data_IF_879654110885
#
_entry.id   IF_879654110885
#
_cell.length_a   1.000
_cell.length_b   1.000
_cell.length_c   1.000
_cell.angle_alpha   90.00
_cell.angle_beta   90.00
_cell.angle_gamma   90.00
#
_symmetry.space_group_name_H-M   'P 1'
#
loop_
_entity.id
_entity.type
_entity.pdbx_description
1 polymer ?
#
# COMPACT_ATOMS: atom_id res chain seq x y z
N UNK A 1 23.36 14.33 -22.64
CA UNK A 1 22.97 14.00 -23.56
C UNK A 1 21.53 14.92 -23.87
N UNK A 2 21.38 15.95 -22.75
CA UNK A 2 21.31 17.16 -22.90
C UNK A 2 21.69 18.02 -24.16
N UNK A 3 22.85 18.00 -23.42
CA UNK A 3 23.94 19.19 -24.11
C UNK A 3 24.25 18.90 -25.88
N UNK A 4 24.15 17.56 -26.24
CA UNK A 4 24.38 16.84 -27.35
C UNK A 4 22.39 17.38 -28.17
N UNK A 5 22.08 16.96 -27.53
CA UNK A 5 20.52 17.24 -28.24
C UNK A 5 20.20 18.80 -28.83
N UNK A 6 21.12 19.66 -28.06
CA UNK A 6 21.03 21.14 -27.91
C UNK A 6 22.00 21.50 -29.22
N UNK A 7 23.15 20.96 -28.95
CA UNK A 7 24.23 21.14 -30.11
C UNK A 7 23.70 20.52 -31.57
N UNK A 8 22.46 19.14 -31.62
CA UNK A 8 22.16 19.18 -32.55
C UNK A 8 20.83 19.81 -33.26
N UNK A 9 20.19 20.53 -32.43
CA UNK A 9 19.11 21.41 -32.44
C UNK A 9 19.86 22.78 -33.19
N UNK A 10 20.69 22.96 -32.63
CA UNK A 10 21.26 24.12 -33.16
C UNK A 10 22.06 23.68 -34.98
N UNK A 11 22.53 23.20 -35.28
CA UNK A 11 23.32 22.56 -35.76
C UNK A 11 22.70 22.58 -37.49
N UNK A 12 23.03 22.21 -38.70
CA UNK A 12 22.98 22.39 -39.86
C UNK A 12 20.79 22.00 -40.44
N UNK A 13 20.57 22.20 -40.47
CA UNK A 13 18.65 21.85 -40.61
C UNK A 13 19.20 20.65 -41.58
N UNK A 14 19.52 20.85 -42.61
CA UNK A 14 19.83 19.72 -43.44
C UNK A 14 20.10 18.48 -42.94
N UNK A 15 20.61 18.23 -41.81
CA UNK A 15 21.37 17.22 -41.29
C UNK A 15 20.48 16.78 -40.09
N UNK A 16 19.94 17.59 -39.58
CA UNK A 16 18.46 17.36 -38.37
C UNK A 16 17.84 15.77 -38.38
N UNK A 17 17.57 15.82 -40.12
CA UNK A 17 16.70 14.99 -40.71
C UNK A 17 17.45 13.50 -40.29
N UNK A 18 18.61 13.39 -40.78
CA UNK A 18 19.22 12.38 -40.56
C UNK A 18 19.58 11.68 -39.30
N UNK A 19 19.74 12.88 -38.03
CA UNK A 19 20.24 13.15 -36.95
C UNK A 19 18.95 12.05 -36.11
N UNK A 20 17.57 11.92 -36.66
CA UNK A 20 16.49 11.79 -36.02
C UNK A 20 16.33 10.25 -36.70
N UNK A 21 16.96 10.05 -38.28
CA UNK A 21 16.84 8.73 -38.09
C UNK A 21 17.93 8.03 -37.92
N UNK A 22 18.85 8.58 -37.48
CA UNK A 22 20.18 7.85 -37.04
C UNK A 22 20.17 7.09 -35.41
N UNK A 23 19.61 8.40 -34.63
CA UNK A 23 19.17 8.04 -32.95
C UNK A 23 18.27 6.71 -33.35
N UNK A 24 16.88 6.30 -33.89
CA UNK A 24 16.05 5.80 -34.28
C UNK A 24 16.57 4.51 -34.88
N UNK A 25 17.48 4.12 -35.61
CA UNK A 25 18.70 3.37 -35.59
C UNK A 25 19.02 2.79 -34.56
N UNK A 26 20.06 3.69 -34.08
CA UNK A 26 20.71 3.40 -32.80
C UNK A 26 20.06 2.64 -31.62
N UNK A 27 18.71 3.08 -31.69
CA UNK A 27 17.59 2.75 -30.43
C UNK A 27 17.21 1.30 -30.43
N UNK A 28 17.11 1.09 -31.97
CA UNK A 28 16.58 -0.18 -32.09
C UNK A 28 17.94 -1.26 -32.40
N UNK A 29 19.41 -0.90 -31.87
CA UNK A 29 20.08 -1.77 -31.87
C UNK A 29 20.67 -1.72 -30.33
N UNK A 30 20.41 -0.86 -29.91
CA UNK A 30 20.67 -1.25 -28.35
C UNK A 30 20.46 -1.88 -27.24
N UNK A 31 21.58 -2.61 -26.56
CA UNK A 31 21.06 -4.04 -25.98
C UNK A 31 20.92 -3.46 -24.48
N UNK A 32 19.86 -3.63 -22.95
CA UNK A 32 19.49 -2.66 -22.54
C UNK A 32 20.86 -2.95 -21.15
N UNK A 33 21.11 -4.34 -21.34
CA UNK A 33 22.40 -4.73 -20.26
C UNK A 33 23.95 -4.24 -20.72
N UNK A 34 23.91 -3.45 -21.69
CA UNK A 34 25.13 -3.27 -22.08
C UNK A 34 25.22 -1.76 -21.93
N UNK A 35 26.67 -1.56 -21.91
CA UNK A 35 27.06 -0.11 -21.32
C UNK A 35 28.09 0.61 -22.12
N UNK A 36 27.67 1.68 -22.98
CA UNK A 36 28.02 2.01 -24.42
C UNK A 36 29.18 3.30 -24.35
N UNK A 37 30.43 3.67 -24.76
CA UNK A 37 31.05 4.71 -24.66
C UNK A 37 30.18 6.04 -24.90
N UNK A 38 30.58 6.88 -24.54
CA UNK A 38 30.22 8.54 -25.77
C UNK A 38 30.35 8.64 -26.61
N UNK A 39 31.86 8.48 -26.85
CA UNK A 39 32.23 8.65 -28.80
C UNK A 39 31.67 7.81 -29.43
N UNK A 40 30.73 6.42 -29.05
CA UNK A 40 29.93 5.87 -29.63
C UNK A 40 28.77 5.79 -30.09
N UNK A 41 28.21 6.46 -29.22
CA UNK A 41 26.93 7.26 -29.28
C UNK A 41 26.87 8.46 -30.71
N UNK A 42 27.58 9.41 -30.10
CA UNK A 42 27.79 10.45 -30.85
C UNK A 42 28.68 10.19 -32.02
N UNK A 43 29.63 9.31 -32.66
CA UNK A 43 29.81 8.80 -34.24
C UNK A 43 28.63 8.05 -34.80
N UNK A 44 27.81 7.20 -33.80
CA UNK A 44 26.47 7.14 -34.69
C UNK A 44 25.42 7.57 -34.80
N UNK A 45 25.71 8.93 -34.08
CA UNK A 45 24.49 9.60 -34.47
C UNK A 45 24.84 10.72 -35.77
N UNK A 46 26.34 11.25 -35.48
CA UNK A 46 26.71 12.25 -36.38
C UNK A 46 27.97 11.74 -37.25
N UNK A 47 27.99 10.80 -37.59
CA UNK A 47 29.41 9.94 -38.55
C UNK A 47 30.51 11.07 -38.04
N UNK A 48 31.03 11.65 -36.80
CA UNK A 48 31.70 12.34 -36.63
C UNK A 48 32.42 12.19 -34.96
N UNK A 49 33.57 11.75 -35.14
CA UNK A 49 34.30 10.93 -33.78
C UNK A 49 34.84 12.45 -32.86
N UNK A 50 34.38 12.71 -31.59
CA UNK A 50 34.48 13.86 -30.83
C UNK A 50 35.80 13.99 -30.51
N UNK A 51 37.26 14.40 -30.18
CA UNK A 51 38.36 14.50 -29.51
C UNK A 51 37.92 14.06 -27.95
N UNK A 52 39.19 12.76 -27.85
CA UNK A 52 38.52 12.07 -26.25
C UNK A 52 38.39 13.19 -25.39
N UNK A 53 37.08 12.93 -24.73
CA UNK A 53 36.88 13.49 -23.65
C UNK A 53 36.33 12.93 -21.99
N UNK A 54 36.92 12.89 -21.11
CA UNK A 54 36.20 12.24 -20.08
C UNK A 54 34.62 11.86 -20.10
N UNK A 55 33.98 11.13 -20.27
CA UNK A 55 32.41 10.55 -20.52
C UNK A 55 32.28 9.26 -19.71
N UNK A 56 31.58 9.35 -18.89
CA UNK A 56 31.38 8.11 -18.16
C UNK A 56 30.13 7.42 -19.20
N UNK A 57 30.75 6.00 -19.06
CA UNK A 57 30.07 4.78 -20.12
C UNK A 57 28.18 5.34 -19.66
N UNK A 58 27.57 5.04 -20.79
CA UNK A 58 25.88 5.28 -20.61
C UNK A 58 25.49 3.89 -20.39
N UNK A 59 24.33 3.75 -19.43
CA UNK A 59 24.09 2.25 -19.57
C UNK A 59 23.16 2.21 -20.60
N UNK A 60 23.01 0.81 -21.42
CA UNK A 60 21.92 0.90 -22.05
C UNK A 60 20.37 1.21 -22.42
N UNK A 61 19.69 0.93 -21.13
CA UNK A 61 18.37 1.64 -20.71
C UNK A 61 18.15 2.83 -20.31
N UNK A 62 19.40 3.41 -20.23
CA UNK A 62 19.09 5.15 -19.77
C UNK A 62 19.58 5.53 -20.81
N UNK A 63 20.21 5.14 -22.28
CA UNK A 63 21.06 5.26 -23.22
C UNK A 63 19.84 5.44 -24.43
N UNK A 64 18.21 4.54 -24.25
CA UNK A 64 17.73 3.85 -24.96
C UNK A 64 16.67 5.53 -25.10
N UNK A 65 15.96 5.48 -23.69
CA UNK A 65 15.71 7.03 -22.88
C UNK A 65 15.78 7.95 -23.67
N UNK A 66 17.22 8.55 -23.25
CA UNK A 66 17.81 9.60 -24.09
C UNK A 66 17.68 9.77 -25.55
N UNK A 67 17.97 8.71 -26.33
CA UNK A 67 18.25 8.55 -27.39
C UNK A 67 16.19 9.15 -28.18
N UNK A 68 15.70 8.35 -27.35
CA UNK A 68 14.15 9.00 -27.78
C UNK A 68 14.03 10.50 -27.67
N UNK A 69 14.23 11.10 -26.37
CA UNK A 69 14.17 12.23 -25.82
C UNK A 69 15.16 13.18 -26.77
N UNK A 70 16.21 12.83 -27.50
CA UNK A 70 16.36 13.66 -28.24
C UNK A 70 16.05 13.93 -29.68
N UNK A 71 15.84 12.39 -30.09
CA UNK A 71 14.40 12.18 -31.14
C UNK A 71 13.60 14.15 -31.09
N UNK A 72 12.79 13.41 -30.23
CA UNK A 72 11.89 14.49 -29.82
C UNK A 72 12.05 16.18 -29.91
N UNK A 73 13.27 16.60 -29.25
CA UNK A 73 13.70 17.51 -29.12
C UNK A 73 14.48 18.76 -30.60
N UNK A 74 15.33 17.19 -31.17
CA UNK A 74 15.82 17.60 -32.95
C UNK A 74 14.38 17.66 -33.75
N UNK A 75 13.64 17.09 -33.42
CA UNK A 75 12.34 16.91 -34.32
C UNK A 75 11.25 17.90 -33.85
N UNK A 76 11.47 18.75 -32.90
CA UNK A 76 11.02 20.02 -32.25
C UNK A 76 11.57 21.34 -32.58
N UNK A 77 13.15 20.90 -33.40
CA UNK A 77 13.73 22.38 -33.72
C UNK A 77 13.31 22.93 -35.07
N UNK A 78 12.93 22.02 -35.87
CA UNK A 78 12.62 21.86 -37.35
C UNK A 78 11.19 21.69 -37.89
N UNK A 79 10.36 22.18 -38.98
CA UNK A 79 9.33 21.71 -39.49
C UNK A 79 9.86 19.98 -40.55
N UNK A 80 9.55 19.31 -39.71
CA UNK A 80 9.56 17.50 -40.26
C UNK A 80 8.27 17.46 -40.97
N UNK A 81 8.04 17.27 -42.05
CA UNK A 81 6.96 17.16 -42.66
C UNK A 81 6.68 15.73 -42.83
N UNK A 82 5.82 15.06 -42.59
CA UNK A 82 5.17 13.76 -42.84
C UNK A 82 5.50 13.35 -44.32
N UNK A 83 5.31 13.74 -45.24
CA UNK A 83 5.88 13.59 -46.56
C UNK A 83 6.97 13.60 -47.13
N UNK A 84 7.84 13.84 -45.97
CA UNK A 84 9.83 13.84 -45.91
C UNK A 84 10.41 12.44 -45.88
N UNK A 85 8.70 11.39 -45.81
CA UNK A 85 9.50 10.28 -45.58
C UNK A 85 8.36 8.71 -46.45
N UNK A 86 8.94 8.18 -47.20
CA UNK A 86 8.98 7.57 -47.55
C UNK A 86 7.47 6.11 -47.74
N UNK A 87 6.84 6.52 -45.89
CA UNK A 87 6.11 5.93 -45.58
C UNK A 87 5.14 6.39 -44.89
N UNK A 88 3.83 5.95 -44.80
CA UNK A 88 3.07 6.72 -43.67
C UNK A 88 3.13 7.24 -42.08
N UNK A 89 2.85 7.89 -41.80
CA UNK A 89 2.78 8.45 -40.37
C UNK A 89 1.49 8.73 -39.98
N UNK A 90 1.82 7.92 -38.63
CA UNK A 90 -0.07 8.18 -38.10
C UNK A 90 0.52 8.79 -36.59
N UNK A 91 -0.95 9.60 -36.46
CA UNK A 91 -0.81 10.19 -35.55
C UNK A 91 -1.41 9.28 -34.08
N UNK A 92 -1.25 10.07 -32.71
CA UNK A 92 -1.88 8.97 -31.48
C UNK A 92 -3.27 9.13 -32.03
N UNK A 93 -4.63 9.72 -32.41
CA UNK A 93 -5.79 9.14 -32.24
C UNK A 93 -6.23 7.87 -33.49
N UNK A 94 -5.07 8.26 -34.72
CA UNK A 94 -5.07 7.12 -35.69
C UNK A 94 -4.08 5.78 -34.86
N UNK A 95 -3.71 5.65 -34.89
CA UNK A 95 -2.89 4.57 -33.81
C UNK A 95 -3.62 4.03 -32.67
N UNK A 96 -4.42 4.98 -32.23
CA UNK A 96 -5.32 4.31 -30.91
C UNK A 96 -6.65 3.58 -31.51
N UNK A 97 -7.39 3.98 -32.89
CA UNK A 97 -8.43 3.87 -33.50
C UNK A 97 -7.81 2.29 -34.40
N UNK A 98 -6.48 2.31 -34.77
CA UNK A 98 -6.12 0.78 -35.50
C UNK A 98 -5.72 -0.40 -34.27
N UNK A 99 -5.10 0.27 -32.99
CA UNK A 99 -5.13 -0.85 -32.66
C UNK A 99 -6.50 -1.21 -31.46
N UNK A 100 -7.49 -0.40 -31.60
CA UNK A 100 -8.67 -0.23 -30.84
C UNK A 100 -8.12 -0.19 -29.34
N UNK A 101 -7.22 1.04 -29.07
CA UNK A 101 -7.06 0.95 -27.69
C UNK A 101 -6.83 2.58 -27.10
N UNK A 102 -6.81 2.96 -26.36
CA UNK A 102 -6.67 4.36 -25.91
C UNK A 102 -5.63 5.06 -26.22
N UNK A 103 -6.16 6.24 -26.30
CA UNK A 103 -4.35 7.47 -26.46
C UNK A 103 -3.30 6.95 -25.09
N UNK A 104 -3.95 7.01 -24.01
CA UNK A 104 -3.00 7.02 -22.80
C UNK A 104 -2.18 5.64 -22.90
N UNK A 105 -2.80 4.58 -23.67
CA UNK A 105 -1.93 3.39 -24.02
C UNK A 105 -0.66 3.39 -24.63
N UNK A 106 -0.76 4.16 -25.87
CA UNK A 106 -0.26 5.00 -26.58
C UNK A 106 0.78 5.56 -26.38
N UNK A 107 0.59 6.69 -25.34
CA UNK A 107 1.66 7.27 -24.43
C UNK A 107 2.54 6.33 -23.38
N UNK A 108 1.87 5.55 -23.18
CA UNK A 108 2.26 4.18 -22.06
C UNK A 108 3.60 3.46 -22.91
N UNK A 109 2.93 3.67 -24.37
CA UNK A 109 4.02 2.79 -25.32
C UNK A 109 5.35 3.39 -25.65
N UNK A 110 5.07 4.97 -25.67
CA UNK A 110 6.32 6.39 -25.84
C UNK A 110 7.15 5.74 -24.96
N UNK A 111 6.99 5.64 -23.60
CA UNK A 111 7.54 5.38 -22.12
C UNK A 111 8.61 3.92 -22.58
N UNK A 112 7.88 2.80 -23.21
CA UNK A 112 8.55 1.54 -23.09
C UNK A 112 9.60 1.24 -25.07
N UNK A 113 9.44 2.55 -24.98
CA UNK A 113 10.43 2.51 -26.24
C UNK A 113 9.84 2.55 -27.33
N UNK A 114 8.58 2.95 -27.69
CA UNK A 114 7.88 3.77 -29.06
C UNK A 114 8.23 4.78 -29.43
N UNK A 115 9.40 5.14 -30.69
CA UNK A 115 9.78 6.00 -31.52
C UNK A 115 8.72 7.02 -31.66
N UNK A 116 9.14 8.13 -31.56
CA UNK A 116 7.74 9.33 -31.61
C UNK A 116 8.05 10.19 -32.13
N UNK A 117 8.17 11.07 -33.10
CA UNK A 117 8.97 12.37 -34.02
C UNK A 117 7.58 13.37 -33.60
N UNK A 118 8.32 14.76 -33.77
CA UNK A 118 7.19 15.73 -33.91
C UNK A 118 7.02 16.09 -35.70
N UNK A 119 6.10 15.56 -36.32
CA UNK A 119 5.94 16.03 -37.62
C UNK A 119 4.71 16.90 -37.86
N UNK A 120 4.95 17.21 -39.15
CA UNK A 120 3.81 18.45 -39.87
C UNK A 120 3.29 17.46 -40.49
N UNK A 121 1.73 17.29 -40.02
CA UNK A 121 1.32 16.39 -41.21
C UNK A 121 0.19 17.33 -42.59
N UNK A 122 -0.25 16.75 -43.26
CA UNK A 122 -0.95 17.79 -44.51
C UNK A 122 -1.64 18.89 -44.11
N UNK A 123 -2.63 18.28 -42.53
CA UNK A 123 -3.48 19.29 -42.45
C UNK A 123 -2.91 20.67 -41.65
N UNK A 124 -1.54 21.09 -41.92
CA UNK A 124 -0.26 22.12 -41.80
C UNK A 124 -0.01 21.93 -39.93
N UNK A 125 -0.85 21.21 -39.50
CA UNK A 125 -0.53 20.87 -37.77
C UNK A 125 0.50 20.18 -37.46
N UNK A 126 1.19 20.64 -36.48
CA UNK A 126 2.71 20.05 -35.86
C UNK A 126 1.78 19.30 -34.54
N UNK A 127 1.67 17.86 -35.03
CA UNK A 127 1.61 17.00 -33.86
C UNK A 127 2.80 15.61 -33.60
N UNK A 128 2.76 14.65 -32.35
CA UNK A 128 3.27 13.61 -32.73
C UNK A 128 3.16 12.24 -33.50
N UNK A 129 3.98 12.16 -34.17
CA UNK A 129 3.90 11.13 -35.05
C UNK A 129 4.58 9.76 -35.15
N UNK A 130 3.74 8.56 -35.77
CA UNK A 130 4.94 7.77 -35.39
C UNK A 130 5.07 6.62 -36.83
N UNK A 131 6.06 6.90 -37.58
CA UNK A 131 6.15 6.09 -38.68
C UNK A 131 5.92 4.01 -38.58
N UNK A 132 5.24 4.26 -39.76
CA UNK A 132 4.48 2.39 -39.95
C UNK A 132 5.93 1.73 -39.17
N UNK A 133 6.95 1.67 -40.04
CA UNK A 133 8.12 0.95 -39.30
C UNK A 133 8.83 1.09 -38.36
N UNK A 134 8.23 1.88 -37.51
CA UNK A 134 8.68 2.38 -36.05
C UNK A 134 7.39 1.53 -35.15
N UNK A 135 6.40 1.56 -35.22
CA UNK A 135 5.01 0.99 -34.91
C UNK A 135 5.80 -0.44 -35.20
N UNK A 136 5.26 -0.82 -36.17
CA UNK A 136 5.92 -2.59 -36.89
C UNK A 136 6.85 -2.96 -36.16
N UNK A 137 8.06 -2.38 -35.85
CA UNK A 137 9.62 -2.85 -35.29
C UNK A 137 8.74 -3.10 -33.56
N UNK A 138 8.44 -2.06 -32.90
CA UNK A 138 7.58 -2.29 -31.86
C UNK A 138 6.76 -3.21 -31.71
N UNK A 139 5.90 -3.44 -31.93
CA UNK A 139 5.03 -4.25 -32.21
C UNK A 139 5.78 -5.64 -32.19
N UNK A 140 6.51 -5.98 -33.41
CA UNK A 140 7.00 -7.32 -33.50
C UNK A 140 8.09 -7.34 -31.94
N UNK A 141 8.66 -6.85 -31.38
CA UNK A 141 9.58 -7.02 -30.29
C UNK A 141 9.15 -7.17 -28.93
N UNK A 142 7.36 -5.88 -28.96
CA UNK A 142 6.69 -6.19 -27.53
C UNK A 142 5.14 -7.02 -27.81
N UNK A 143 5.37 -7.63 -28.69
CA UNK A 143 4.15 -8.37 -29.23
C UNK A 143 3.32 -9.54 -28.20
N UNK A 144 3.82 -9.69 -26.89
CA UNK A 144 2.87 -9.90 -25.87
C UNK A 144 2.10 -8.93 -25.22
N UNK A 145 2.81 -7.80 -25.03
CA UNK A 145 2.50 -6.41 -24.33
C UNK A 145 1.59 -6.25 -25.13
N UNK A 146 1.69 -5.94 -26.12
CA UNK A 146 0.84 -5.46 -27.64
C UNK A 146 -0.67 -6.25 -27.34
N UNK A 147 -0.22 -7.61 -27.60
CA UNK A 147 -1.82 -8.40 -27.45
C UNK A 147 -2.14 -7.80 -26.36
N UNK A 148 -1.53 -8.26 -24.95
CA UNK A 148 -2.48 -7.78 -23.79
C UNK A 148 -3.43 -6.76 -23.78
N UNK A 149 -2.36 -5.62 -24.44
CA UNK A 149 -2.97 -4.27 -24.03
C UNK A 149 -4.31 -4.17 -25.26
N UNK A 150 -4.13 -4.97 -26.18
CA UNK A 150 -5.27 -4.76 -27.46
C UNK A 150 -6.80 -5.77 -26.95
N UNK A 151 -6.58 -6.83 -25.76
CA UNK A 151 -7.29 -7.39 -25.18
C UNK A 151 -8.19 -6.31 -23.84
N UNK A 152 -7.76 -5.37 -23.40
CA UNK A 152 -7.94 -4.41 -22.75
C UNK A 152 -9.20 -3.39 -23.80
N UNK A 153 -10.56 -3.74 -24.01
CA UNK A 153 -11.11 -3.19 -24.76
C UNK A 153 -11.91 -2.11 -23.95
N UNK A 154 -12.08 -0.57 -24.26
CA UNK A 154 -12.77 0.22 -23.48
C UNK A 154 -14.58 -0.45 -23.23
N UNK A 155 -15.08 0.06 -22.03
CA UNK A 155 -15.98 -0.07 -22.00
C UNK A 155 -16.93 0.09 -22.12
N UNK A 156 -17.99 0.49 -23.11
CA UNK A 156 -19.22 1.60 -23.96
C UNK A 156 -19.83 2.01 -22.85
N UNK A 157 -20.81 2.86 -22.80
CA UNK A 157 -21.57 3.43 -21.62
C UNK A 157 -22.75 2.33 -21.56
N UNK A 158 -23.31 1.39 -22.72
CA UNK A 158 -24.32 0.98 -22.68
C UNK A 158 -24.17 -0.02 -22.18
N UNK A 159 -22.11 -0.98 -22.14
CA UNK A 159 -22.00 -1.81 -21.16
C UNK A 159 -22.06 -1.79 -19.58
N UNK A 160 -21.68 -0.15 -19.26
CA UNK A 160 -21.36 0.24 -17.98
C UNK A 160 -23.18 0.29 -17.34
N UNK A 161 -23.87 0.73 -18.39
CA UNK A 161 -25.36 1.03 -17.38
C UNK A 161 -25.98 -0.63 -17.05
N UNK A 162 -25.65 -1.54 -18.02
CA UNK A 162 -25.96 -2.85 -18.12
C UNK A 162 -25.11 -3.33 -16.74
N UNK A 163 -23.84 -2.64 -16.45
CA UNK A 163 -23.50 -4.12 -15.21
C UNK A 163 -24.34 -2.89 -14.10
N UNK A 164 -24.85 -1.79 -14.20
CA UNK A 164 -25.02 -1.31 -12.63
C UNK A 164 -26.12 -2.09 -12.66
N UNK A 165 -27.25 -1.82 -13.36
CA UNK A 165 -28.89 -2.67 -13.63
C UNK A 165 -28.50 -3.84 -12.87
N UNK A 166 -27.29 -4.84 -13.69
CA UNK A 166 -27.18 -6.06 -12.95
C UNK A 166 -26.79 -5.91 -11.68
N UNK A 167 -25.85 -5.06 -11.53
CA UNK A 167 -25.32 -4.94 -9.79
C UNK A 167 -26.69 -4.65 -8.94
N UNK A 168 -27.34 -3.98 -8.94
CA UNK A 168 -28.39 -3.40 -8.54
C UNK A 168 -29.33 -4.62 -8.05
N UNK A 169 -30.00 -5.14 -9.33
CA UNK A 169 -30.42 -6.65 -8.88
C UNK A 169 -30.15 -7.53 -8.04
N UNK A 170 -28.70 -7.65 -8.31
CA UNK A 170 -27.85 -8.71 -7.18
C UNK A 170 -27.74 -8.13 -5.79
N UNK A 171 -27.72 -6.37 -5.59
CA UNK A 171 -27.82 -6.42 -4.27
C UNK A 171 -29.15 -6.11 -3.54
N UNK A 172 -29.92 -6.45 -4.55
CA UNK A 172 -31.71 -6.12 -3.84
C UNK A 172 -31.72 -7.69 -3.53
N UNK A 173 -31.75 -8.47 -4.25
CA UNK A 173 -32.09 -9.80 -4.49
C UNK A 173 -31.50 -10.71 -3.59
N UNK A 174 -30.35 -10.16 -3.68
CA UNK A 174 -29.20 -11.37 -2.96
C UNK A 174 -28.53 -10.87 -1.70
N UNK A 175 -28.35 -10.75 -0.77
CA UNK A 175 -27.37 -9.95 0.25
C UNK A 175 -25.76 -10.25 0.27
N UNK A 176 -25.17 -10.08 -0.77
CA UNK A 176 -24.45 -10.34 -1.61
C UNK A 176 -23.54 -8.66 -1.51
N UNK A 177 -22.38 -9.04 -0.69
CA UNK A 177 -21.23 -8.18 -1.33
C UNK A 177 -21.08 -6.95 -2.47
N UNK A 178 -20.45 -5.92 -2.67
CA UNK A 178 -19.81 -5.43 -3.67
C UNK A 178 -18.55 -6.49 -4.32
N UNK A 179 -17.86 -7.54 -3.57
CA UNK A 179 -17.34 -8.09 -4.06
C UNK A 179 -17.57 -9.80 -4.46
N UNK A 180 -18.75 -10.03 -4.08
CA UNK A 180 -19.41 -11.02 -4.76
C UNK A 180 -19.96 -10.48 -6.05
N UNK A 181 -20.39 -9.52 -5.86
CA UNK A 181 -21.48 -9.00 -6.98
C UNK A 181 -20.37 -8.92 -8.34
N UNK A 182 -18.87 -8.40 -7.80
CA UNK A 182 -18.43 -8.13 -8.97
C UNK A 182 -17.38 -9.33 -9.33
N UNK A 183 -17.47 -10.18 -8.48
CA UNK A 183 -16.58 -11.56 -9.19
C UNK A 183 -17.89 -12.23 -9.81
N UNK A 184 -19.13 -12.04 -9.86
CA UNK A 184 -20.25 -13.15 -10.72
C UNK A 184 -20.57 -12.25 -11.03
N UNK A 185 -20.57 -10.71 -11.56
CA UNK A 185 -20.37 -9.91 -13.09
C UNK A 185 -18.90 -10.14 -13.56
N UNK A 186 -18.04 -10.33 -13.32
CA UNK A 186 -16.55 -10.61 -14.04
C UNK A 186 -16.76 -12.14 -14.86
N UNK A 187 -17.14 -12.96 -14.39
CA UNK A 187 -17.33 -14.40 -14.98
C UNK A 187 -18.68 -14.64 -15.97
N UNK A 188 -19.53 -13.25 -16.10
CA UNK A 188 -20.45 -12.99 -16.95
C UNK A 188 -20.11 -12.25 -18.01
N UNK A 189 -19.41 -11.52 -17.98
CA UNK A 189 -19.45 -10.09 -18.96
C UNK A 189 -17.91 -10.32 -19.57
N UNK A 190 -17.09 -11.62 -18.97
CA UNK A 190 -15.70 -11.73 -19.03
C UNK A 190 -14.79 -10.69 -19.07
N UNK A 191 -15.16 -9.84 -18.02
CA UNK A 191 -14.25 -8.24 -17.82
C UNK A 191 -13.34 -8.70 -16.17
N UNK A 192 -12.75 -8.13 -15.69
CA UNK A 192 -11.72 -8.05 -14.97
C UNK A 192 -12.48 -7.39 -13.73
N UNK A 193 -12.46 -8.96 -12.67
CA UNK A 193 -13.64 -8.32 -11.48
C UNK A 193 -12.70 -7.16 -10.72
N UNK A 194 -11.91 -6.21 -10.90
CA UNK A 194 -11.31 -4.71 -10.84
C UNK A 194 -11.85 -3.70 -11.41
N UNK A 195 -12.65 -4.13 -12.73
CA UNK A 195 -13.06 -3.06 -13.67
C UNK A 195 -14.00 -3.05 -13.45
N UNK A 196 -15.06 -3.85 -12.72
CA UNK A 196 -16.48 -3.75 -12.55
C UNK A 196 -16.65 -3.03 -11.14
N UNK A 197 -16.05 -3.70 -9.80
CA UNK A 197 -15.37 -2.85 -8.77
C UNK A 197 -15.07 -1.21 -9.07
N UNK A 198 -14.63 -1.31 -9.52
CA UNK A 198 -14.27 0.58 -10.17
C UNK A 198 -15.63 1.34 -10.79
N UNK A 199 -16.16 0.38 -11.44
CA UNK A 199 -16.92 1.15 -12.29
C UNK A 199 -18.81 1.60 -11.21
N UNK A 200 -18.76 -0.08 -10.32
CA UNK A 200 -19.76 0.16 -9.46
C UNK A 200 -19.51 1.50 -8.19
N UNK A 201 -18.46 1.48 -7.94
CA UNK A 201 -17.80 2.37 -6.94
C UNK A 201 -17.63 4.10 -7.61
N UNK A 202 -17.61 4.13 -8.50
CA UNK A 202 -17.54 5.36 -9.36
C UNK A 202 -18.87 6.10 -9.41
N UNK A 203 -20.01 4.84 -9.87
CA UNK A 203 -21.45 5.17 -10.22
C UNK A 203 -21.94 5.61 -9.22
N UNK A 204 -21.68 5.09 -7.52
CA UNK A 204 -21.65 5.36 -6.38
C UNK A 204 -21.80 6.16 -5.64
N UNK A 205 -20.25 7.36 -6.67
CA UNK A 205 -19.62 7.90 -5.95
C UNK A 205 -20.44 9.25 -5.89
N UNK A 206 -20.74 8.96 -8.06
CA UNK A 206 -21.12 10.42 -8.16
C UNK A 206 -22.96 10.80 -8.78
N UNK A 207 -23.69 9.32 -7.89
CA UNK A 207 -24.82 9.23 -8.01
C UNK A 207 -25.42 8.73 -6.97
N UNK A 208 -24.96 9.39 -5.58
CA UNK A 208 -25.26 8.74 -3.66
C UNK A 208 -26.99 8.51 -3.65
N UNK A 209 -27.80 9.22 -4.36
CA UNK A 209 -29.17 8.93 -4.14
C UNK A 209 -29.55 7.95 -5.31
N UNK A 210 -29.07 7.29 -6.21
CA UNK A 210 -28.57 6.06 -6.63
C UNK A 210 -27.96 5.15 -6.43
N UNK A 211 -27.28 4.72 -5.18
CA UNK A 211 -26.21 4.08 -5.31
C UNK A 211 -26.58 2.61 -5.26
N UNK A 212 -25.90 1.59 -5.77
CA UNK A 212 -25.97 0.43 -5.48
C UNK A 212 -25.70 -0.20 -4.62
N UNK A 213 -24.68 0.40 -3.54
CA UNK A 213 -24.44 -0.08 -2.27
C UNK A 213 -24.41 1.05 -1.32
N UNK A 214 -25.75 1.58 -0.94
CA UNK A 214 -25.51 2.94 -0.36
C UNK A 214 -24.76 2.56 0.56
N UNK A 215 -23.93 1.58 2.18
CA UNK A 215 -23.32 1.55 2.91
C UNK A 215 -22.15 1.69 2.32
N UNK A 216 -21.67 1.68 0.80
CA UNK A 216 -19.81 2.12 0.42
C UNK A 216 -19.72 3.49 0.82
N UNK A 217 -21.14 4.12 0.44
CA UNK A 217 -20.70 5.61 -0.20
C UNK A 217 -20.66 6.46 1.02
N UNK A 218 -21.17 5.52 2.42
CA UNK A 218 -21.77 6.42 3.60
C UNK A 218 -20.52 5.99 4.90
N UNK A 219 -19.65 6.30 5.16
CA UNK A 219 -18.78 5.51 6.61
C UNK A 219 -19.77 5.59 7.56
N UNK A 220 -19.63 4.48 8.16
CA UNK A 220 -20.15 3.94 9.38
C UNK A 220 -19.98 4.92 10.44
N UNK A 221 -21.27 5.47 10.80
CA UNK A 221 -21.64 6.18 11.87
C UNK A 221 -20.84 5.60 13.11
N UNK A 222 -20.30 6.35 14.14
CA UNK A 222 -19.27 5.89 15.27
C UNK A 222 -20.15 4.67 16.20
N UNK A 223 -21.70 5.29 16.06
CA UNK A 223 -22.24 3.95 16.83
C UNK A 223 -22.52 2.93 15.78
N UNK A 224 -22.36 2.60 15.00
CA UNK A 224 -22.25 1.40 14.26
C UNK A 224 -20.95 0.75 14.35
N UNK A 225 -19.56 1.39 14.18
CA UNK A 225 -18.55 0.72 14.94
C UNK A 225 -18.38 0.54 16.25
N UNK A 226 -18.78 1.24 17.23
CA UNK A 226 -18.92 0.72 18.28
C UNK A 226 -19.77 -0.82 18.71
N UNK A 227 -21.22 -0.45 18.01
CA UNK A 227 -21.75 -2.09 18.24
C UNK A 227 -21.34 -3.06 17.37
N UNK A 228 -20.11 -3.32 16.10
CA UNK A 228 -19.53 -3.99 15.84
C UNK A 228 -18.32 -4.30 16.79
N UNK A 229 -17.74 -3.55 17.29
CA UNK A 229 -16.82 -3.66 18.49
C UNK A 229 -17.12 -4.25 19.87
N UNK A 230 -18.47 -3.97 20.46
CA UNK A 230 -19.20 -4.24 21.52
C UNK A 230 -19.68 -5.80 21.31
N UNK A 231 -20.23 -6.28 19.63
CA UNK A 231 -20.44 -7.27 19.20
C UNK A 231 -18.90 -8.64 19.43
N UNK A 232 -17.74 -7.92 18.68
CA UNK A 232 -16.82 -8.69 18.78
C UNK A 232 -16.29 -9.00 20.47
N UNK A 233 -16.61 -8.27 21.10
CA UNK A 233 -15.55 -8.53 22.72
C UNK A 233 -16.80 -9.65 23.46
N UNK A 234 -18.08 -9.63 22.84
CA UNK A 234 -19.02 -10.70 23.18
C UNK A 234 -19.07 -11.71 22.56
N UNK A 235 -17.53 -12.31 21.60
CA UNK A 235 -17.30 -13.11 21.38
C UNK A 235 -17.75 -14.01 19.79
N UNK A 236 -18.51 -12.67 18.84
CA UNK A 236 -19.16 -12.89 17.80
C UNK A 236 -18.40 -13.19 16.49
N UNK A 237 -18.24 -14.50 15.96
CA UNK A 237 -17.34 -14.25 14.82
C UNK A 237 -16.91 -12.89 14.25
N UNK A 238 -15.79 -12.63 13.48
CA UNK A 238 -15.99 -11.82 12.37
C UNK A 238 -16.87 -12.24 11.03
N UNK A 239 -16.58 -13.61 10.79
CA UNK A 239 -17.22 -13.66 9.07
C UNK A 239 -19.56 -13.62 9.53
N UNK A 240 -20.17 -13.75 10.92
CA UNK A 240 -21.06 -12.73 11.01
C UNK A 240 -21.61 -11.45 11.31
N UNK A 241 -20.54 -11.06 11.86
CA UNK A 241 -20.14 -9.08 11.84
C UNK A 241 -20.42 -8.84 10.05
N UNK A 242 -19.39 -9.71 9.32
CA UNK A 242 -18.89 -8.78 8.20
C UNK A 242 -20.56 -9.69 7.12
N UNK A 243 -21.57 -10.88 7.30
CA UNK A 243 -22.78 -10.76 7.00
C UNK A 243 -23.79 -9.97 7.40
N UNK A 244 -23.61 -9.54 8.71
CA UNK A 244 -24.66 -8.64 9.33
C UNK A 244 -24.74 -7.48 8.78
N UNK A 245 -23.30 -6.60 8.52
CA UNK A 245 -23.18 -5.17 8.30
C UNK A 245 -22.82 -5.54 6.97
N UNK A 246 -23.33 -6.63 5.91
CA UNK A 246 -22.35 -6.30 4.34
C UNK A 246 -21.36 -5.77 4.35
N UNK A 247 -20.33 -5.96 4.85
CA UNK A 247 -18.96 -5.43 4.80
C UNK A 247 -18.11 -6.69 4.66
N UNK A 248 -16.98 -6.90 4.02
CA UNK A 248 -15.50 -7.44 3.90
C UNK A 248 -15.15 -7.74 4.98
N UNK A 249 -14.56 -9.07 5.68
CA UNK A 249 -13.96 -9.60 6.58
C UNK A 249 -12.70 -8.35 7.29
N UNK A 250 -11.98 -7.88 6.22
CA UNK A 250 -11.63 -7.17 6.33
C UNK A 250 -11.57 -5.80 6.42
N UNK A 251 -12.59 -5.17 5.88
CA UNK A 251 -13.30 -4.22 6.29
C UNK A 251 -13.92 -4.47 8.00
N UNK A 252 -13.85 -5.22 8.75
CA UNK A 252 -14.38 -5.85 9.83
C UNK A 252 -13.14 -5.53 10.58
N UNK A 253 -12.19 -6.03 10.77
CA UNK A 253 -10.96 -6.02 11.24
C UNK A 253 -10.17 -4.57 11.16
N UNK A 254 -10.42 -4.19 10.14
CA UNK A 254 -10.00 -2.57 10.03
C UNK A 254 -10.83 -1.63 11.17
N UNK A 255 -11.93 -1.73 11.44
CA UNK A 255 -12.76 -1.20 12.23
C UNK A 255 -12.67 -1.41 13.73
N UNK A 256 -11.90 -2.82 13.77
CA UNK A 256 -12.34 -3.36 15.26
C UNK A 256 -10.78 -2.99 15.82
N UNK A 257 -9.80 -2.36 15.04
CA UNK A 257 -8.47 -2.26 14.93
C UNK A 257 -8.48 -0.90 15.19
N UNK A 258 -9.38 0.17 14.85
CA UNK A 258 -9.80 1.18 14.86
C UNK A 258 -10.04 1.68 16.27
N UNK A 259 -11.03 1.08 16.69
CA UNK A 259 -12.18 0.90 17.63
C UNK A 259 -11.01 0.69 18.95
N UNK A 260 -10.06 -0.60 18.84
CA UNK A 260 -8.89 -0.59 19.95
C UNK A 260 -8.09 0.22 20.31
N UNK A 261 -7.33 1.04 19.11
CA UNK A 261 -6.44 1.99 18.82
C UNK A 261 -7.23 2.92 19.82
N UNK A 262 -8.67 3.69 19.17
CA UNK A 262 -9.30 4.65 19.82
C UNK A 262 -9.22 4.59 21.23
N UNK A 263 -9.46 3.56 21.67
CA UNK A 263 -9.84 3.50 23.44
C UNK A 263 -8.42 2.96 24.08
N UNK A 264 -7.46 2.52 23.43
CA UNK A 264 -6.17 2.97 23.87
C UNK A 264 -5.55 4.55 23.92
N UNK A 265 -5.57 5.01 23.13
CA UNK A 265 -5.43 6.57 22.99
C UNK A 265 -6.06 6.91 24.08
N UNK A 266 -7.12 7.03 23.69
CA UNK A 266 -8.24 7.67 25.41
C UNK A 266 -8.35 7.80 25.97
N UNK A 267 -7.90 6.04 26.83
CA UNK A 267 -7.78 5.89 28.12
C UNK A 267 -6.23 6.10 28.32
N UNK A 268 -5.81 7.06 29.33
CA UNK A 268 -4.62 7.21 30.13
C UNK A 268 -4.10 6.25 30.95
N UNK A 269 -3.06 5.97 30.74
CA UNK A 269 -2.49 4.26 31.74
C UNK A 269 -1.78 5.35 32.93
N UNK A 270 -2.06 5.29 34.23
CA UNK A 270 -1.98 6.04 35.35
C UNK A 270 -0.43 5.13 35.57
N UNK A 271 0.75 5.69 35.87
CA UNK A 271 1.74 4.72 36.76
C UNK A 271 2.45 5.67 37.33
N UNK A 272 3.16 4.64 38.72
CA UNK A 272 4.01 5.94 39.41
C UNK A 272 5.62 5.79 38.60
N UNK A 273 5.89 6.77 38.61
CA UNK A 273 7.31 6.74 37.90
C UNK A 273 8.85 6.58 38.78
N UNK A 274 9.19 5.87 38.29
CA UNK A 274 10.79 5.85 38.90
C UNK A 274 11.84 6.20 38.23
N UNK A 275 12.93 7.07 38.35
CA UNK A 275 13.93 7.17 37.41
C UNK A 275 14.85 6.07 36.56
N UNK A 276 14.60 4.88 37.81
CA UNK A 276 15.30 3.75 37.15
C UNK A 276 14.76 2.82 35.90
N UNK A 277 13.53 3.41 35.29
CA UNK A 277 12.65 2.98 34.23
C UNK A 277 13.15 3.44 33.05
N UNK A 278 14.10 4.53 33.46
CA UNK A 278 14.87 4.84 31.83
C UNK A 278 16.36 3.98 31.64
N UNK A 279 16.64 3.98 32.84
CA UNK A 279 17.73 2.88 32.59
C UNK A 279 17.75 1.89 31.11
N UNK A 280 19.15 1.64 30.45
CA UNK A 280 19.00 1.18 29.06
C UNK A 280 19.14 -0.50 29.38
N UNK A 281 19.17 -0.88 30.63
CA UNK A 281 18.64 -2.39 31.27
C UNK A 281 17.88 -2.46 31.99
N UNK A 282 17.08 -1.45 32.47
CA UNK A 282 16.04 -1.79 33.06
C UNK A 282 14.89 -2.66 32.66
N UNK A 283 14.97 -3.29 31.44
CA UNK A 283 13.73 -4.37 30.90
C UNK A 283 14.66 -5.82 31.90
N UNK A 284 15.85 -5.93 31.68
CA UNK A 284 16.68 -7.38 32.36
C UNK A 284 16.38 -7.02 34.10
N UNK A 285 16.82 -6.11 34.50
CA UNK A 285 16.79 -5.16 35.77
C UNK A 285 15.76 -6.05 36.62
N UNK A 286 14.40 -5.64 35.83
CA UNK A 286 13.29 -5.41 36.49
C UNK A 286 12.15 -6.18 35.87
N UNK A 287 12.46 -7.29 34.90
CA UNK A 287 11.02 -8.18 33.92
C UNK A 287 12.43 -9.37 34.05
N UNK A 288 13.80 -9.33 34.38
CA UNK A 288 14.32 -10.83 33.63
C UNK A 288 13.92 -11.91 34.16
N UNK A 289 13.87 -11.91 35.67
CA UNK A 289 13.70 -13.36 35.87
C UNK A 289 11.88 -12.99 36.36
N UNK A 290 11.19 -13.82 35.42
CA UNK A 290 9.93 -14.47 36.14
C UNK A 290 9.77 -14.65 37.60
N UNK A 291 9.23 -13.91 38.52
CA UNK A 291 8.86 -14.53 39.99
C UNK A 291 7.91 -14.42 40.37
N UNK A 292 7.07 -16.08 40.33
CA UNK A 292 5.86 -15.94 40.82
C UNK A 292 6.33 -16.34 42.26
N UNK A 293 6.28 -15.35 43.22
CA UNK A 293 6.17 -15.18 44.65
C UNK A 293 5.28 -16.52 45.35
N UNK A 294 4.27 -16.19 44.66
CA UNK A 294 3.12 -17.32 45.01
C UNK A 294 2.96 -18.86 44.75
N UNK A 295 3.99 -19.33 43.42
CA UNK A 295 3.97 -20.79 43.16
C UNK A 295 4.64 -21.75 43.86
N UNK A 296 4.99 -21.39 45.40
CA UNK A 296 5.16 -22.48 45.99
C UNK A 296 7.18 -22.93 46.08
N UNK A 297 7.62 -22.26 45.02
CA UNK A 297 9.31 -22.33 45.03
C UNK A 297 9.93 -21.05 45.97
N UNK A 298 9.72 -20.60 46.40
CA UNK A 298 10.18 -19.27 46.98
C UNK A 298 10.34 -19.73 48.62
N UNK A 299 11.63 -20.23 49.04
CA UNK A 299 11.86 -20.58 50.00
C UNK A 299 12.08 -19.32 51.27
N UNK A 300 11.63 -17.91 50.91
CA UNK A 300 11.44 -16.92 51.83
C UNK A 300 10.24 -16.87 52.17
N UNK A 301 9.74 -17.29 52.44
CA UNK A 301 8.28 -17.17 52.19
C UNK A 301 7.54 -17.88 53.30
N UNK A 302 7.04 -16.55 54.26
CA UNK A 302 6.57 -16.87 55.94
C UNK A 302 5.31 -17.83 55.56
N UNK A 303 5.09 -19.44 56.40
CA UNK A 303 4.53 -20.61 56.06
C UNK A 303 2.55 -20.11 56.11
N UNK A 304 2.02 -20.29 55.80
CA UNK A 304 0.84 -20.40 55.75
C UNK A 304 -0.15 -20.51 57.23
N UNK A 305 -0.03 -18.75 57.84
CA UNK A 305 -0.60 -19.22 59.20
C UNK A 305 -2.82 -20.02 59.30
N UNK A 306 -1.97 -20.94 60.27
CA UNK A 306 -3.58 -21.72 60.51
C UNK A 306 -4.52 -20.77 60.85
N UNK A 307 -5.89 -21.03 59.88
CA UNK A 307 -6.99 -20.17 60.02
C UNK A 307 -7.72 -19.98 61.42
N UNK A 308 -7.97 -19.58 61.63
CA UNK A 308 -8.97 -18.96 63.15
C UNK A 308 -10.17 -20.35 62.60
N UNK A 309 -10.39 -20.56 63.99
CA UNK A 309 -10.89 -22.13 63.94
C UNK A 309 -12.60 -21.75 63.51
N UNK A 310 -13.49 -20.07 63.76
CA UNK A 310 -14.09 -19.53 63.39
C UNK A 310 -14.68 -19.38 62.25
N UNK A 311 -13.32 -19.49 61.01
CA UNK A 311 -13.58 -18.43 60.07
C UNK A 311 -14.30 -19.53 58.72
N UNK A 312 -15.17 -19.01 57.82
CA UNK A 312 -15.79 -19.16 57.01
C UNK A 312 -15.65 -20.38 56.00
N UNK A 313 -15.79 -21.07 55.31
CA UNK A 313 -14.54 -22.53 54.55
C UNK A 313 -14.10 -21.53 53.44
N UNK A 314 -14.90 -20.36 52.51
CA UNK A 314 -14.71 -19.22 51.22
C UNK A 314 -13.56 -19.04 51.89
N UNK A 315 -13.24 -18.46 53.11
CA UNK A 315 -12.47 -17.47 53.37
C UNK A 315 -11.06 -18.18 54.32
N UNK A 316 -11.21 -19.40 54.30
CA UNK A 316 -9.78 -20.35 55.02
C UNK A 316 -9.22 -20.53 53.88
N UNK A 317 -9.50 -20.67 52.47
CA UNK A 317 -8.51 -20.57 51.41
C UNK A 317 -7.58 -19.11 51.07
N UNK A 318 -8.25 -18.24 51.58
CA UNK A 318 -7.22 -17.02 51.77
C UNK A 318 -6.01 -17.48 52.47
N UNK A 319 -6.07 -18.01 53.51
CA UNK A 319 -4.67 -18.49 54.32
C UNK A 319 -3.79 -20.07 53.82
N UNK A 320 -3.69 -19.90 52.72
CA UNK A 320 -3.32 -21.20 51.95
C UNK A 320 -2.26 -20.35 51.35
N UNK A 321 -2.37 -19.06 51.01
CA UNK A 321 -1.56 -18.17 50.11
C UNK A 321 -0.62 -17.39 51.36
N UNK A 322 0.28 -17.29 50.85
CA UNK A 322 1.82 -16.84 51.44
C UNK A 322 1.66 -15.29 51.38
N UNK A 323 1.66 -14.88 52.84
CA UNK A 323 1.98 -12.97 52.50
C UNK A 323 3.52 -12.81 51.62
N UNK A 324 3.20 -11.52 51.34
CA UNK A 324 4.47 -11.09 50.23
C UNK A 324 5.10 -10.38 51.77
N UNK A 325 6.80 -10.34 51.41
CA UNK A 325 7.62 -9.75 52.27
C UNK A 325 7.60 -8.51 51.71
N UNK A 326 8.22 -7.70 52.89
CA UNK A 326 8.43 -6.23 51.79
C UNK A 326 9.02 -5.46 50.80
N UNK A 327 9.99 -6.84 50.52
CA UNK A 327 10.94 -6.81 49.47
C UNK A 327 10.28 -7.48 48.00
N UNK A 328 9.26 -8.32 48.49
CA UNK A 328 8.66 -8.90 47.48
C UNK A 328 7.78 -8.14 46.70
N UNK A 329 7.03 -7.16 47.99
CA UNK A 329 5.75 -6.06 47.62
C UNK A 329 6.46 -5.53 46.37
N UNK A 330 7.79 -4.71 46.95
CA UNK A 330 8.09 -3.52 46.83
C UNK A 330 8.57 -4.04 45.28
N UNK A 331 9.34 -5.23 45.05
CA UNK A 331 9.65 -5.95 43.72
C UNK A 331 8.36 -5.90 42.48
N UNK A 332 6.98 -6.45 43.18
CA UNK A 332 5.76 -6.56 42.13
C UNK A 332 5.23 -5.25 42.05
N UNK A 333 5.32 -3.92 42.81
CA UNK A 333 4.58 -2.74 42.50
C UNK A 333 5.90 -1.87 41.77
N UNK A 334 6.78 -2.48 41.96
CA UNK A 334 8.28 -1.87 40.79
C UNK A 334 7.80 -2.33 39.56
N UNK A 335 7.93 -3.28 39.24
CA UNK A 335 7.37 -4.62 38.06
C UNK A 335 6.12 -4.12 37.59
N UNK A 336 5.21 -3.96 38.10
CA UNK A 336 3.64 -3.48 37.76
C UNK A 336 3.57 -1.97 37.00
N UNK A 337 4.16 -0.83 38.08
CA UNK A 337 4.62 0.42 37.09
C UNK A 337 5.35 0.26 35.98
N UNK A 338 6.30 -0.16 36.15
CA UNK A 338 7.20 0.03 34.90
C UNK A 338 6.78 -0.59 33.41
N UNK A 339 5.62 -2.29 33.60
CA UNK A 339 4.94 -2.71 32.69
C UNK A 339 4.01 -1.41 32.15
N UNK A 340 3.21 -0.73 33.25
CA UNK A 340 2.77 0.37 33.17
C UNK A 340 3.21 1.68 31.88
N UNK A 341 4.44 1.95 32.64
CA UNK A 341 5.21 2.73 31.72
C UNK A 341 5.75 2.73 30.56
N UNK A 342 6.30 1.35 30.32
CA UNK A 342 6.56 0.84 28.50
C UNK A 342 5.08 0.84 28.26
N UNK A 343 4.18 0.24 28.49
CA UNK A 343 3.13 0.54 27.90
C UNK A 343 2.62 2.19 27.48
N UNK A 344 2.29 2.64 28.50
CA UNK A 344 2.02 4.44 28.09
C UNK A 344 3.16 5.01 26.85
N UNK A 345 4.70 4.59 26.69
CA UNK A 345 5.42 5.10 26.05
C UNK A 345 4.92 4.70 24.74
N UNK A 346 4.40 3.10 24.34
CA UNK A 346 4.32 2.86 23.30
C UNK A 346 2.75 2.99 22.39
N UNK A 347 1.82 3.39 23.51
CA UNK A 347 0.47 3.83 23.55
C UNK A 347 0.77 5.34 23.10
N UNK A 348 1.52 6.16 23.43
CA UNK A 348 1.84 7.76 22.83
C UNK A 348 2.47 7.68 21.14
N UNK A 349 2.99 6.40 21.04
CA UNK A 349 3.48 6.20 19.47
C UNK A 349 2.18 5.75 18.39
N UNK A 350 1.24 5.64 19.41
CA UNK A 350 0.14 5.43 18.26
C UNK A 350 -0.41 5.98 17.38
N UNK A 351 -0.33 6.25 16.18
CA UNK A 351 -0.90 7.09 14.89
C UNK A 351 -2.30 6.01 15.08
N UNK A 352 -3.13 6.83 15.32
CA UNK A 352 -4.50 6.91 15.50
C UNK A 352 -5.01 6.84 13.27
N UNK A 353 -3.90 7.50 12.62
CA UNK A 353 -4.90 7.47 11.12
C UNK A 353 -3.81 6.44 10.20
N UNK A 354 -3.04 5.85 10.64
CA UNK A 354 -1.82 4.67 10.71
C UNK A 354 -1.52 3.67 11.88
N UNK A 355 -2.59 2.72 11.77
CA UNK A 355 -2.79 1.50 12.74
C UNK A 355 -1.92 0.42 12.60
N UNK A 356 -1.22 0.15 13.39
CA UNK A 356 0.08 -1.02 12.85
C UNK A 356 -0.60 -2.09 14.23
N UNK A 357 -1.19 -3.13 13.35
CA UNK A 357 -1.71 -4.23 14.58
C UNK A 357 -0.62 -4.89 15.81
N UNK A 358 0.78 -4.75 15.45
CA UNK A 358 1.46 -5.59 15.88
C UNK A 358 1.71 -4.52 17.29
N UNK A 359 1.54 -3.01 16.98
CA UNK A 359 1.47 -2.04 18.29
C UNK A 359 0.74 -1.96 19.52
N UNK A 360 -0.97 -2.29 18.84
CA UNK A 360 -1.97 -2.35 19.27
C UNK A 360 -1.76 -3.57 20.89
N UNK A 361 -1.09 -5.13 20.09
CA UNK A 361 -0.95 -6.01 20.26
C UNK A 361 0.10 -6.15 21.52
N UNK A 362 1.01 -5.14 21.55
CA UNK A 362 2.33 -5.31 22.21
C UNK A 362 1.64 -4.19 23.72
N UNK A 363 0.93 -3.26 23.25
CA UNK A 363 0.51 -2.58 24.69
C UNK A 363 -0.75 -3.26 25.00
N UNK A 364 -1.32 -4.05 24.49
CA UNK A 364 -2.73 -4.78 25.49
C UNK A 364 -1.67 -6.03 26.24
N UNK A 365 -0.70 -6.44 25.68
CA UNK A 365 0.45 -7.57 26.52
C UNK A 365 0.93 -7.20 27.20
N UNK A 366 1.21 -6.01 27.37
CA UNK A 366 2.34 -5.23 28.50
C UNK A 366 0.49 -4.92 29.66
N UNK A 367 -0.35 -4.56 29.18
CA UNK A 367 -1.18 -4.06 29.78
C UNK A 367 -2.16 -5.44 31.04
N UNK A 368 -2.18 -6.29 29.89
CA UNK A 368 -2.35 -7.33 30.60
C UNK A 368 -1.29 -8.54 31.46
N UNK A 369 -0.15 -8.25 31.28
CA UNK A 369 0.80 -8.90 32.13
C UNK A 369 1.19 -7.56 33.41
N UNK A 370 0.69 -6.33 33.19
CA UNK A 370 0.42 -5.55 34.63
C UNK A 370 -0.22 -5.89 35.34
N UNK A 371 -1.72 -6.19 34.85
CA UNK A 371 -2.87 -6.97 35.45
C UNK A 371 -2.70 -8.05 36.27
N UNK A 372 -1.84 -9.05 35.52
CA UNK A 372 -1.65 -10.07 36.22
C UNK A 372 -0.55 -9.85 37.23
N UNK A 373 0.98 -8.98 37.37
CA UNK A 373 1.16 -8.54 38.54
C UNK A 373 0.38 -8.08 39.56
N UNK A 374 -0.71 -7.21 39.22
CA UNK A 374 -1.80 -6.29 39.90
C UNK A 374 -2.46 -7.18 41.09
N UNK A 375 -2.79 -8.74 40.25
CA UNK A 375 -3.39 -9.45 41.03
C UNK A 375 -2.87 -10.37 42.17
N UNK A 376 -1.44 -10.76 41.39
CA UNK A 376 -0.51 -11.19 42.82
C UNK A 376 -0.76 -10.57 44.08
N UNK A 377 -0.87 -9.26 43.56
CA UNK A 377 -0.54 -8.17 44.67
C UNK A 377 -1.60 -8.17 45.56
N UNK A 378 -2.85 -8.14 44.98
CA UNK A 378 -4.15 -8.49 45.33
C UNK A 378 -4.47 -9.51 46.38
N UNK A 379 -4.38 -10.86 45.53
CA UNK A 379 -4.18 -11.81 46.34
C UNK A 379 -3.38 -12.35 47.47
N UNK A 380 -2.18 -11.73 47.37
CA UNK A 380 -1.39 -11.89 49.04
C UNK A 380 -2.36 -10.82 49.80
N UNK A 381 -2.17 -10.11 49.49
CA UNK A 381 -3.04 -8.63 50.80
C UNK A 381 -4.42 -8.91 50.83
N UNK A 382 -5.15 -9.69 50.03
CA UNK A 382 -6.51 -10.25 50.62
C UNK A 382 -6.35 -10.48 51.78
N UNK A 383 -5.66 -11.05 52.45
CA UNK A 383 -5.91 -11.62 53.75
C UNK A 383 -6.01 -10.40 54.86
N UNK A 384 -4.66 -9.54 54.88
CA UNK A 384 -4.73 -8.57 55.27
C UNK A 384 -6.05 -7.57 55.87
N UNK A 385 -6.89 -7.57 54.74
CA UNK A 385 -8.04 -6.63 54.88
C UNK A 385 -9.34 -7.51 55.33
N UNK A 386 -9.00 -8.88 56.11
CA UNK A 386 -9.94 -9.92 56.07
C UNK A 386 -9.99 -10.35 57.30
N UNK A 387 -8.51 -10.09 57.69
CA UNK A 387 -8.33 -10.01 59.48
C UNK A 387 -7.95 -9.20 60.31
#
# INVERSE_FOLDING_TARGET
MEELATELSAGLVRLRKAYVDAAEALAQTVESDQTYPYEFVVFRLTQFRPPGGEHSPMNGEELRQDLLQLMLDVSASFDLRAEDYAEPACDNPTLARRFHISTKTIQRWRKLGLAARNLVFPDGTRRMGFLESSVKWFVKQRRRQVLRSMRFRQMTAFEREEIIRRARRMATLTHCCLSDVAHRLAERTGRAVETIRYTIRKHDTEHPDNAVFPYLASPLGDQEKDAIYRAFLRGVPVPALAEQYNRTRGSVYRIINEMRARRLVDQPINFMFSPEFDLPNADELILGEEVDYLDGKDVSAKPAAKPPPDLPPYLRALYRVPLLTAVQEKDLFRRYNYLKYKADRLRRKIDAARIRTGQLREVEHLLLRANGVKNQIIRANLRLVVS
#
